data_IF_034080795128
#
_entry.id   IF_034080795128
#
_cell.length_a   1.000
_cell.length_b   1.000
_cell.length_c   1.000
_cell.angle_alpha   90.00
_cell.angle_beta   90.00
_cell.angle_gamma   90.00
#
_symmetry.space_group_name_H-M   'P 1'
#
loop_
_entity.id
_entity.type
_entity.pdbx_description
1 polymer ?
#
# COMPACT_ATOMS: atom_id res chain seq x y z
N UNK A 1 -19.58 -1.06 -29.24
CA UNK A 1 -17.89 -1.36 -29.70
C UNK A 1 -17.27 -1.71 -28.52
N UNK A 2 -16.22 -3.06 -28.62
CA UNK A 2 -15.37 -2.77 -27.99
C UNK A 2 -13.91 -1.57 -28.53
N UNK A 3 -13.75 -1.04 -28.13
CA UNK A 3 -12.17 -0.50 -28.50
C UNK A 3 -11.07 -0.64 -28.13
N UNK A 4 -10.54 -2.08 -28.68
CA UNK A 4 -9.30 -3.21 -28.48
C UNK A 4 -8.27 -2.50 -28.71
N UNK A 5 -8.07 -0.89 -28.41
CA UNK A 5 -7.02 -0.11 -28.56
C UNK A 5 -6.97 0.58 -27.44
N UNK A 6 -5.54 0.22 -27.26
CA UNK A 6 -4.80 1.53 -25.84
C UNK A 6 -5.17 3.21 -26.23
N UNK A 7 -5.84 3.42 -26.00
CA UNK A 7 -5.88 5.22 -25.94
C UNK A 7 -4.34 5.83 -25.22
N UNK A 8 -3.79 6.47 -26.09
CA UNK A 8 -2.78 7.30 -25.37
C UNK A 8 -3.02 8.88 -25.41
N UNK A 9 -2.70 9.64 -24.22
CA UNK A 9 -2.83 10.93 -23.77
C UNK A 9 -1.39 11.43 -23.65
N UNK A 10 -1.58 12.76 -24.40
CA UNK A 10 -0.06 13.94 -23.94
C UNK A 10 -0.86 14.52 -22.83
N UNK A 11 -0.16 14.78 -21.57
CA UNK A 11 -0.31 15.84 -20.76
C UNK A 11 0.32 16.80 -20.48
N UNK A 12 -0.20 17.80 -21.19
CA UNK A 12 1.04 19.23 -21.54
C UNK A 12 1.29 19.95 -20.24
N UNK A 13 2.18 20.96 -20.32
CA UNK A 13 2.01 21.90 -18.65
C UNK A 13 1.92 21.14 -17.17
N UNK A 14 2.67 20.06 -17.70
CA UNK A 14 2.58 19.27 -15.95
C UNK A 14 3.36 20.01 -14.89
N UNK A 15 2.80 20.80 -13.78
CA UNK A 15 3.11 21.66 -12.94
C UNK A 15 4.44 20.92 -12.27
N UNK A 16 5.65 21.71 -12.10
CA UNK A 16 6.69 21.11 -11.65
C UNK A 16 6.32 20.15 -10.00
N UNK A 17 5.55 20.91 -9.54
CA UNK A 17 5.42 20.09 -8.37
C UNK A 17 4.91 18.81 -8.34
N UNK A 18 3.82 17.99 -9.35
CA UNK A 18 3.09 16.76 -10.18
C UNK A 18 4.61 15.93 -10.66
N UNK A 19 5.24 16.65 -11.19
CA UNK A 19 6.36 16.03 -11.66
C UNK A 19 7.05 15.16 -10.85
N UNK A 20 7.56 16.37 -9.44
CA UNK A 20 8.10 15.88 -8.73
C UNK A 20 7.49 15.11 -7.62
N UNK A 21 6.36 14.36 -7.80
CA UNK A 21 5.63 13.61 -6.94
C UNK A 21 5.42 12.48 -7.41
N UNK A 22 5.42 12.68 -8.64
CA UNK A 22 5.27 11.60 -9.79
C UNK A 22 6.43 10.69 -9.53
N UNK A 23 7.50 11.06 -9.81
CA UNK A 23 9.02 10.82 -9.66
C UNK A 23 9.16 10.06 -8.47
N UNK A 24 9.11 10.85 -7.36
CA UNK A 24 9.27 10.05 -5.93
C UNK A 24 7.98 8.99 -5.58
N UNK A 25 7.03 9.13 -6.10
CA UNK A 25 6.30 8.01 -6.54
C UNK A 25 7.19 6.45 -7.57
N UNK A 26 7.31 6.88 -8.43
CA UNK A 26 8.19 5.91 -9.65
C UNK A 26 9.12 5.04 -8.61
N UNK A 27 10.03 6.30 -8.24
CA UNK A 27 11.35 5.30 -7.33
C UNK A 27 11.20 5.05 -5.93
N UNK A 28 10.09 4.94 -5.16
CA UNK A 28 9.65 4.39 -4.06
C UNK A 28 8.86 3.20 -4.12
N UNK A 29 8.12 3.35 -5.27
CA UNK A 29 7.44 2.06 -5.48
C UNK A 29 8.08 1.07 -6.48
N UNK A 30 9.71 1.51 -7.35
CA UNK A 30 10.30 0.90 -8.26
C UNK A 30 9.72 0.89 -9.46
N UNK A 31 8.49 1.60 -9.83
CA UNK A 31 7.70 1.54 -11.45
C UNK A 31 8.46 2.57 -12.28
N UNK A 32 8.09 2.37 -13.63
CA UNK A 32 8.61 3.23 -14.31
C UNK A 32 7.72 4.65 -14.43
N UNK A 33 7.92 5.75 -14.64
CA UNK A 33 6.90 6.88 -14.37
C UNK A 33 5.79 7.36 -14.88
N UNK A 34 5.62 6.20 -16.57
CA UNK A 34 4.47 6.04 -16.74
C UNK A 34 2.87 5.59 -16.09
N UNK A 35 3.93 4.28 -15.13
CA UNK A 35 3.23 3.28 -14.56
C UNK A 35 2.48 4.13 -13.52
N UNK A 36 3.75 4.70 -13.47
CA UNK A 36 3.31 5.69 -11.51
C UNK A 36 2.21 6.90 -12.11
N UNK A 37 2.13 7.26 -13.26
CA UNK A 37 1.30 8.50 -13.68
C UNK A 37 -0.22 7.91 -13.65
N UNK A 38 0.10 6.56 -14.44
CA UNK A 38 -1.35 5.89 -14.72
C UNK A 38 -1.97 5.41 -13.04
N UNK A 39 -1.28 4.84 -12.04
CA UNK A 39 -1.83 4.98 -10.92
C UNK A 39 -2.42 6.00 -10.03
N UNK A 40 -1.38 7.42 -10.29
CA UNK A 40 -2.08 8.42 -9.59
C UNK A 40 -3.69 9.08 -10.20
N UNK A 41 -3.59 8.16 -11.45
CA UNK A 41 -4.62 8.87 -12.48
C UNK A 41 -5.96 7.71 -12.06
N UNK A 42 -5.77 6.61 -11.37
CA UNK A 42 -6.49 6.22 -11.49
C UNK A 42 -7.05 5.96 -9.91
N UNK A 43 -5.95 6.42 -9.13
CA UNK A 43 -6.58 6.80 -7.74
C UNK A 43 -7.32 8.13 -7.73
N UNK A 44 -6.75 8.98 -8.30
CA UNK A 44 -7.31 10.54 -8.32
C UNK A 44 -8.98 10.52 -8.75
N UNK A 45 -9.39 9.61 -9.82
CA UNK A 45 -10.27 9.06 -10.23
C UNK A 45 -11.08 8.51 -9.73
N UNK A 46 -10.83 7.90 -8.68
CA UNK A 46 -10.95 6.51 -7.71
C UNK A 46 -11.81 5.05 -8.74
N UNK A 47 -11.05 4.79 -9.20
CA UNK A 47 -11.11 3.91 -10.40
C UNK A 47 -10.43 2.32 -9.94
N UNK A 48 -9.85 2.29 -8.57
CA UNK A 48 -9.19 1.42 -8.17
C UNK A 48 -10.33 0.22 -7.53
N UNK A 49 -11.79 0.40 -7.66
CA UNK A 49 -12.49 -0.08 -6.92
C UNK A 49 -12.97 0.91 -5.85
N UNK A 50 -14.16 0.81 -5.01
CA UNK A 50 -14.53 1.17 -3.35
C UNK A 50 -13.42 0.35 -2.83
N UNK A 51 -12.18 1.54 -2.43
CA UNK A 51 -11.33 0.95 -1.08
C UNK A 51 -11.70 -0.01 -0.32
N UNK A 52 -10.75 -1.37 -0.17
CA UNK A 52 -11.04 -2.19 0.71
C UNK A 52 -10.88 -1.50 2.07
N UNK A 53 -11.80 -1.15 2.71
CA UNK A 53 -12.21 -0.74 4.06
C UNK A 53 -11.42 -2.07 4.96
N UNK A 54 -10.29 -2.29 5.21
CA UNK A 54 -10.11 -3.01 6.17
C UNK A 54 -10.55 -2.59 7.68
N UNK A 55 -11.78 -2.92 8.14
CA UNK A 55 -12.66 -2.32 8.88
C UNK A 55 -11.89 -3.15 9.85
N UNK A 56 -11.64 -4.52 9.62
CA UNK A 56 -10.83 -5.29 10.74
C UNK A 56 -10.27 -6.08 10.43
N UNK A 57 -9.57 -6.74 11.29
CA UNK A 57 -8.20 -7.94 10.90
C UNK A 57 -8.85 -9.17 10.54
N UNK A 58 -10.26 -9.66 10.25
CA UNK A 58 -10.63 -10.41 10.17
C UNK A 58 -9.84 -11.72 8.97
N UNK A 59 -9.47 -10.76 7.89
CA UNK A 59 -8.43 -11.65 6.92
C UNK A 59 -6.87 -12.20 7.51
N UNK A 60 -6.67 -11.60 8.52
CA UNK A 60 -5.21 -12.17 9.45
C UNK A 60 -5.68 -13.47 10.09
N UNK A 61 -7.50 -14.07 10.79
CA UNK A 61 -7.89 -14.50 11.50
C UNK A 61 -7.68 -16.06 11.02
N UNK A 62 -7.04 -17.06 11.33
CA UNK A 62 -6.33 -18.40 11.03
C UNK A 62 -5.23 -18.38 10.05
N UNK A 63 -4.44 -17.25 9.65
CA UNK A 63 -3.84 -17.09 8.70
C UNK A 63 -2.27 -17.37 9.58
N UNK A 64 -1.74 -17.26 10.71
CA UNK A 64 -1.17 -17.89 11.14
C UNK A 64 0.09 -18.73 11.16
N UNK A 65 1.21 -18.72 10.72
CA UNK A 65 2.10 -19.74 10.79
C UNK A 65 2.88 -20.14 12.02
N UNK A 66 3.02 -21.09 12.18
CA UNK A 66 3.65 -21.28 13.14
C UNK A 66 5.01 -20.85 13.31
N UNK A 67 5.81 -20.09 14.34
CA UNK A 67 7.25 -19.59 14.64
C UNK A 67 7.59 -19.78 15.56
N UNK A 68 8.69 -20.55 16.10
CA UNK A 68 9.18 -20.65 17.01
C UNK A 68 10.15 -19.74 17.12
N UNK A 69 10.85 -18.84 16.67
CA UNK A 69 11.55 -17.82 16.33
C UNK A 69 10.88 -16.80 17.67
N UNK A 70 9.22 -16.33 17.03
CA UNK A 70 8.97 -15.45 17.70
C UNK A 70 7.85 -15.94 18.71
N UNK A 71 7.82 -16.92 18.89
CA UNK A 71 7.79 -17.71 20.63
C UNK A 71 9.04 -17.54 21.13
N UNK A 72 10.31 -17.64 20.65
CA UNK A 72 11.10 -17.47 21.72
C UNK A 72 11.15 -15.64 22.43
N UNK A 73 11.07 -14.67 21.40
CA UNK A 73 11.45 -13.45 21.37
C UNK A 73 9.75 -12.61 22.04
N UNK A 74 8.98 -13.56 22.06
CA UNK A 74 8.01 -13.16 22.74
C UNK A 74 7.42 -13.41 24.55
N UNK A 75 8.37 -14.60 24.63
CA UNK A 75 8.45 -15.15 26.42
C UNK A 75 8.96 -14.06 27.12
N UNK A 76 9.39 -12.78 27.07
CA UNK A 76 9.77 -11.86 27.97
C UNK A 76 8.30 -10.81 28.04
N UNK A 77 7.67 -10.60 27.07
CA UNK A 77 6.41 -10.28 27.70
C UNK A 77 5.65 -10.84 28.41
N UNK A 78 5.27 -12.17 28.28
CA UNK A 78 4.56 -12.90 29.43
C UNK A 78 4.45 -13.13 30.46
N UNK A 79 5.85 -11.99 30.98
CA UNK A 79 6.23 -12.38 32.66
C UNK A 79 5.45 -11.17 32.94
N UNK A 80 4.71 -11.27 34.26
CA UNK A 80 4.42 -10.39 34.56
C UNK A 80 4.91 -9.90 35.86
N UNK A 81 5.56 -8.72 35.59
CA UNK A 81 6.07 -7.74 36.69
C UNK A 81 4.93 -7.70 37.95
N UNK A 82 5.40 -8.13 38.95
CA UNK A 82 3.92 -7.73 40.24
C UNK A 82 4.16 -6.25 40.53
N UNK A 83 5.60 -5.64 40.52
CA UNK A 83 5.89 -4.46 40.91
C UNK A 83 5.48 -3.12 40.01
N UNK A 84 5.39 -3.70 38.85
CA UNK A 84 4.32 -2.74 37.96
C UNK A 84 3.10 -3.00 37.97
N UNK A 85 2.20 -3.92 38.75
CA UNK A 85 0.87 -3.83 39.18
C UNK A 85 0.09 -3.92 39.96
N UNK A 86 1.17 -2.80 40.95
CA UNK A 86 0.56 -2.32 42.28
C UNK A 86 0.03 -0.55 41.75
#
# INVERSE_FOLDING_TARGET
MQRNGSVQYTLRQVPAAVDTALRRKAKREGKSLNAAALDALTEGLRLQGEPIRHRDLNFLRGSWVEDPEFDAAIREFDRIDPSLWR
#
